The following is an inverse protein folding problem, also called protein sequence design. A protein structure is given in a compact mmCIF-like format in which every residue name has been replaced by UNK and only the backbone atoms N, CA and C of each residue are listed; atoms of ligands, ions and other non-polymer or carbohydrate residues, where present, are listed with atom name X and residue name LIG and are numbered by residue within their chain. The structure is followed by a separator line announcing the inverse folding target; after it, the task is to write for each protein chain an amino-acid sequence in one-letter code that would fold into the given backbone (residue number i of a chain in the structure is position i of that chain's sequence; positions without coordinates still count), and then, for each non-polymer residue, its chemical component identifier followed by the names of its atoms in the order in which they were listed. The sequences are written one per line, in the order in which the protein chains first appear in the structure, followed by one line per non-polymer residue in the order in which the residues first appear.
data_IF_337860686064
#
_entry.id   IF_337860686064
#
_cell.length_a   1.000
_cell.length_b   1.000
_cell.length_c   1.000
_cell.angle_alpha   90.00
_cell.angle_beta   90.00
_cell.angle_gamma   90.00
#
_symmetry.space_group_name_H-M   'P 1'
#
loop_
_entity.id
_entity.type
_entity.pdbx_description
1 polymer ?
#
# COMPACT_ATOMS: atom_id res chain seq x y z
N UNK A 1 68.27 30.05 -14.28
CA UNK A 1 67.69 28.91 -14.41
C UNK A 1 66.33 28.94 -13.35
N UNK A 2 65.49 29.11 -14.33
CA UNK A 2 63.77 28.71 -14.58
C UNK A 2 63.62 27.16 -14.97
N UNK A 3 62.99 26.47 -13.86
CA UNK A 3 62.40 25.46 -13.77
C UNK A 3 62.06 24.68 -12.79
N UNK A 4 60.81 23.64 -12.79
CA UNK A 4 59.80 23.26 -11.79
C UNK A 4 59.34 23.92 -10.43
N UNK A 5 58.22 24.98 -11.37
CA UNK A 5 57.30 24.83 -10.10
C UNK A 5 56.08 25.11 -11.06
N UNK A 6 55.89 24.12 -12.00
CA UNK A 6 54.91 24.12 -12.76
C UNK A 6 53.92 22.61 -12.62
N UNK A 7 54.62 21.91 -11.81
CA UNK A 7 54.02 20.42 -11.73
C UNK A 7 53.24 20.41 -10.19
N UNK A 8 53.34 21.08 -9.33
CA UNK A 8 52.65 20.97 -8.18
C UNK A 8 51.04 21.36 -7.96
N UNK A 9 51.12 22.64 -9.39
CA UNK A 9 49.73 23.51 -8.82
C UNK A 9 48.59 22.14 -10.02
N UNK A 10 49.37 22.00 -10.95
CA UNK A 10 48.53 20.64 -11.96
C UNK A 10 47.95 19.51 -11.24
N UNK A 11 48.57 18.66 -10.66
CA UNK A 11 48.85 17.82 -9.59
C UNK A 11 47.20 18.17 -8.40
N UNK A 12 47.28 19.34 -7.92
CA UNK A 12 46.49 19.44 -6.73
C UNK A 12 45.32 19.56 -7.55
N UNK A 13 45.03 20.75 -9.00
CA UNK A 13 43.86 20.91 -9.54
C UNK A 13 42.83 19.77 -9.97
N UNK A 14 43.94 19.04 -10.07
CA UNK A 14 43.38 17.97 -10.73
C UNK A 14 42.96 16.83 -9.39
N UNK A 15 43.91 16.76 -8.45
CA UNK A 15 42.76 16.10 -7.15
C UNK A 15 41.86 16.85 -6.59
N UNK A 16 41.63 17.82 -6.75
CA UNK A 16 40.45 18.76 -6.37
C UNK A 16 39.43 18.45 -6.93
N UNK A 17 39.45 18.27 -8.78
CA UNK A 17 39.12 18.34 -9.27
C UNK A 17 38.11 16.67 -9.13
N UNK A 18 39.22 16.07 -8.88
CA UNK A 18 38.42 14.10 -8.95
C UNK A 18 37.89 14.22 -7.56
N UNK A 19 38.23 15.23 -6.33
CA UNK A 19 37.66 15.00 -5.07
C UNK A 19 36.18 15.61 -5.19
N UNK A 20 35.93 16.50 -5.85
CA UNK A 20 34.55 17.23 -6.29
C UNK A 20 33.60 16.46 -6.71
N UNK A 21 33.98 15.90 -8.15
CA UNK A 21 33.69 14.55 -8.72
C UNK A 21 33.51 13.73 -7.73
N UNK A 22 34.21 12.84 -6.85
CA UNK A 22 33.60 11.69 -5.79
C UNK A 22 32.36 12.33 -5.05
N UNK A 23 32.77 13.73 -4.28
CA UNK A 23 31.28 14.28 -3.23
C UNK A 23 30.36 13.92 -4.62
N UNK A 24 30.08 14.68 -5.81
CA UNK A 24 28.71 14.44 -6.45
C UNK A 24 28.69 13.83 -6.54
N UNK A 25 29.32 12.56 -7.54
CA UNK A 25 28.79 10.76 -7.39
C UNK A 25 28.19 10.44 -6.32
N UNK A 26 28.50 10.74 -4.68
CA UNK A 26 28.42 10.34 -3.71
C UNK A 26 27.28 10.64 -3.21
N UNK A 27 26.92 12.10 -3.59
CA UNK A 27 25.29 13.21 -3.21
C UNK A 27 24.18 12.45 -4.13
N UNK A 28 24.72 12.03 -5.44
CA UNK A 28 23.93 11.64 -6.30
C UNK A 28 23.22 9.94 -5.70
N UNK A 29 24.10 9.41 -5.49
CA UNK A 29 24.03 8.24 -4.86
C UNK A 29 22.84 8.10 -3.82
N UNK A 30 23.73 8.53 -2.67
CA UNK A 30 22.69 9.22 -1.44
C UNK A 30 21.45 9.50 -2.01
N UNK A 31 20.89 10.42 -2.82
CA UNK A 31 19.58 11.21 -3.16
C UNK A 31 19.01 9.46 -4.10
N UNK A 32 19.39 8.60 -4.66
CA UNK A 32 18.88 7.61 -5.03
C UNK A 32 18.49 6.48 -3.80
N UNK A 33 19.71 6.54 -2.77
CA UNK A 33 18.82 5.77 -1.57
C UNK A 33 17.73 6.50 -0.99
N UNK A 34 17.65 7.75 -1.00
CA UNK A 34 16.53 8.06 0.36
C UNK A 34 15.31 7.99 -0.60
N UNK A 35 15.44 8.37 -2.16
CA UNK A 35 14.16 7.76 -2.93
C UNK A 35 13.55 6.66 -2.99
N UNK A 36 14.70 5.64 -2.50
CA UNK A 36 14.38 4.15 -2.31
C UNK A 36 13.79 3.96 -0.91
N UNK A 37 14.09 4.79 -0.18
CA UNK A 37 13.55 4.52 1.36
C UNK A 37 12.54 5.59 1.57
N UNK A 38 11.95 5.95 0.41
CA UNK A 38 10.29 6.73 0.38
C UNK A 38 10.27 6.24 -0.73
N UNK A 39 9.49 5.30 -0.34
CA UNK A 39 8.52 3.74 -0.95
C UNK A 39 7.46 4.73 -0.59
N UNK A 40 6.87 5.83 -1.29
CA UNK A 40 5.46 5.89 -0.75
C UNK A 40 4.47 5.00 -0.84
N UNK A 41 4.99 4.21 0.09
CA UNK A 41 3.58 4.11 0.93
C UNK A 41 3.32 5.12 1.34
N UNK A 42 1.71 6.06 0.40
CA UNK A 42 0.91 6.43 1.40
C UNK A 42 0.55 5.94 1.70
N UNK A 43 0.59 5.70 3.28
CA UNK A 43 -0.10 4.93 4.00
C UNK A 43 -1.11 6.14 4.29
N UNK A 44 -2.15 6.74 3.50
CA UNK A 44 -3.58 7.75 3.81
C UNK A 44 -3.72 7.60 5.31
N UNK A 45 -3.24 7.63 6.06
CA UNK A 45 -3.45 7.85 7.51
C UNK A 45 -3.94 8.90 7.44
N UNK A 46 -5.25 9.24 6.34
CA UNK A 46 -6.45 9.83 6.80
C UNK A 46 -6.54 9.27 8.42
N UNK A 47 -6.82 9.87 9.15
CA UNK A 47 -7.33 9.29 10.34
C UNK A 47 -9.12 8.83 9.84
N UNK A 48 -8.90 7.68 9.39
CA UNK A 48 -10.66 6.95 9.31
C UNK A 48 -10.87 6.10 10.07
N UNK A 49 -10.19 6.68 11.35
CA UNK A 49 -10.65 6.13 13.16
C UNK A 49 -12.02 7.31 13.12
N UNK A 50 -13.22 6.63 13.03
CA UNK A 50 -14.36 7.43 13.44
C UNK A 50 -15.15 7.88 12.06
N UNK A 51 -15.94 7.45 11.50
CA UNK A 51 -17.28 7.33 10.98
C UNK A 51 -17.74 6.78 9.86
N UNK A 52 -16.63 5.49 9.39
CA UNK A 52 -17.88 4.62 8.75
C UNK A 52 -19.36 3.92 9.04
N UNK A 53 -20.46 4.92 9.52
CA UNK A 53 -22.03 4.13 10.22
C UNK A 53 -22.19 3.73 9.13
N UNK A 54 -23.15 2.82 9.25
CA UNK A 54 -23.75 2.00 8.51
C UNK A 54 -24.43 2.95 7.38
N UNK A 55 -24.76 3.96 7.21
CA UNK A 55 -25.16 5.15 5.89
C UNK A 55 -23.97 4.89 5.06
N UNK A 56 -23.55 4.82 4.85
CA UNK A 56 -22.04 4.74 4.23
C UNK A 56 -21.83 3.85 3.44
N UNK A 57 -21.53 2.35 3.82
CA UNK A 57 -21.96 1.15 3.40
C UNK A 57 -23.15 1.23 2.46
N UNK A 58 -24.55 1.59 3.20
CA UNK A 58 -25.79 1.51 2.14
C UNK A 58 -25.36 2.31 0.94
N UNK A 59 -24.86 3.75 0.78
CA UNK A 59 -24.55 4.80 -0.21
C UNK A 59 -23.65 3.92 -1.45
N UNK A 60 -22.70 3.00 -0.76
CA UNK A 60 -21.82 2.89 -1.47
C UNK A 60 -22.32 1.15 -2.40
N UNK A 61 -23.36 1.20 -2.13
CA UNK A 61 -24.31 -0.22 -2.35
C UNK A 61 -23.54 -1.68 -1.86
N UNK A 62 -22.97 -0.89 -0.65
CA UNK A 62 -22.71 -2.16 0.52
C UNK A 62 -23.14 -2.58 1.18
N UNK A 63 -23.34 -4.24 1.50
CA UNK A 63 -23.95 -4.81 3.09
C UNK A 63 -22.82 -4.73 3.84
N UNK A 64 -23.28 -4.76 5.12
CA UNK A 64 -22.56 -5.11 6.76
C UNK A 64 -22.84 -6.97 6.87
N UNK A 65 -21.67 -6.71 6.87
CA UNK A 65 -21.25 -8.10 7.12
C UNK A 65 -20.86 -8.37 8.43
N UNK A 66 -21.71 -9.12 9.83
CA UNK A 66 -20.60 -9.75 10.64
C UNK A 66 -19.65 -10.87 11.30
N UNK A 67 -18.63 -11.35 11.47
CA UNK A 67 -18.11 -12.01 11.53
C UNK A 67 -19.11 -13.55 11.97
N UNK A 68 -18.96 -14.69 10.97
CA UNK A 68 -19.87 -16.06 11.08
C UNK A 68 -21.46 -15.72 10.65
N UNK A 69 -21.89 -14.66 10.06
CA UNK A 69 -23.27 -14.25 9.27
C UNK A 69 -22.74 -15.03 7.80
N UNK A 70 -23.88 -15.14 7.11
CA UNK A 70 -24.19 -15.93 5.59
C UNK A 70 -25.27 -14.95 5.31
N UNK A 71 -25.08 -14.77 3.72
CA UNK A 71 -26.37 -13.80 3.47
C UNK A 71 -26.41 -14.73 1.63
N UNK A 72 -27.86 -14.81 1.28
CA UNK A 72 -27.93 -15.00 0.11
C UNK A 72 -27.66 -14.21 -0.82
N UNK A 73 -26.60 -14.51 -1.89
CA UNK A 73 -26.51 -13.53 -3.12
C UNK A 73 -27.08 -13.99 -3.99
N UNK A 74 -27.57 -13.48 -5.34
CA UNK A 74 -28.52 -14.39 -6.52
C UNK A 74 -27.76 -15.83 -6.04
N UNK A 75 -28.59 -16.54 -4.99
CA UNK A 75 -28.63 -17.97 -5.41
C UNK A 75 -27.20 -18.42 -4.50
N UNK A 76 -26.76 -17.70 -3.87
CA UNK A 76 -24.83 -18.06 -3.85
C UNK A 76 -25.08 -17.89 -2.05
N UNK A 77 -24.43 -18.45 -1.40
CA UNK A 77 -23.98 -18.13 0.37
C UNK A 77 -22.50 -17.90 0.47
N UNK A 78 -23.29 -16.79 0.26
CA UNK A 78 -21.55 -15.23 1.04
C UNK A 78 -21.38 -15.63 2.56
N UNK A 79 -20.61 -15.65 3.22
CA UNK A 79 -20.50 -15.70 4.76
C UNK A 79 -18.80 -14.83 5.02
N UNK A 80 -19.04 -14.27 5.74
CA UNK A 80 -17.73 -13.35 6.40
C UNK A 80 -17.64 -14.30 7.51
N UNK A 81 -16.35 -14.87 7.19
CA UNK A 81 -15.44 -15.94 8.04
C UNK A 81 -14.69 -15.45 9.00
N UNK A 82 -13.88 -14.39 8.15
CA UNK A 82 -13.08 -13.75 9.69
C UNK A 82 -12.95 -12.00 9.53
N UNK A 83 -12.47 -11.22 10.02
CA UNK A 83 -12.69 -9.90 9.99
C UNK A 83 -11.09 -9.63 10.70
N UNK A 84 -10.71 -8.65 10.16
CA UNK A 84 -9.74 -7.47 10.96
C UNK A 84 -9.87 -5.99 10.12
N UNK A 85 -8.99 -5.49 11.26
CA UNK A 85 -9.39 -4.02 10.48
C UNK A 85 -8.36 -3.89 8.92
N UNK A 86 -7.44 -4.47 8.59
CA UNK A 86 -6.81 -4.28 7.23
C UNK A 86 -7.18 -5.14 6.22
N UNK A 87 -8.40 -6.12 6.49
CA UNK A 87 -8.10 -7.85 5.86
C UNK A 87 -9.26 -8.65 6.65
N UNK A 88 -10.44 -9.50 5.80
CA UNK A 88 -11.22 -9.86 6.12
C UNK A 88 -11.04 -11.47 5.35
N UNK A 89 -12.04 -12.74 5.15
CA UNK A 89 -11.74 -13.64 5.03
C UNK A 89 -13.37 -14.11 4.73
N UNK A 90 -13.94 -14.33 3.28
CA UNK A 90 -14.61 -14.30 2.90
C UNK A 90 -15.13 -16.19 2.01
N UNK A 91 -15.78 -16.36 2.50
CA UNK A 91 -16.38 -17.71 2.16
C UNK A 91 -17.41 -17.67 0.59
N UNK A 92 -17.24 -17.93 -0.16
CA UNK A 92 -18.57 -17.99 -1.33
C UNK A 92 -18.91 -19.64 -1.60
N UNK A 93 -20.15 -19.77 -1.60
CA UNK A 93 -20.27 -21.42 -1.66
C UNK A 93 -19.04 -22.04 -1.13
N UNK A 94 -18.61 -22.25 -0.59
CA UNK A 94 -17.55 -23.31 0.13
C UNK A 94 -16.32 -22.72 -0.33
N UNK A 95 -16.08 -22.08 -1.03
CA UNK A 95 -14.43 -21.27 -1.54
C UNK A 95 -14.42 -20.07 -0.73
N UNK A 96 -12.82 -20.06 0.50
CA UNK A 96 -12.40 -18.89 1.21
C UNK A 96 -11.49 -18.21 0.43
N UNK A 97 -11.34 -16.72 0.30
CA UNK A 97 -10.24 -15.93 0.11
C UNK A 97 -10.15 -15.30 1.36
N UNK A 98 -9.22 -14.46 1.33
CA UNK A 98 -8.41 -13.12 2.28
C UNK A 98 -8.84 -11.60 1.17
N UNK A 99 -9.61 -10.80 1.34
CA UNK A 99 -9.28 -9.86 0.86
C UNK A 99 -9.01 -8.39 1.45
N UNK A 100 -7.77 -8.14 0.98
CA UNK A 100 -8.16 -6.66 2.12
C UNK A 100 -8.23 -5.27 1.52
N UNK A 101 -8.43 -4.48 2.57
CA UNK A 101 -9.09 -3.23 2.37
C UNK A 101 -8.97 -2.47 1.04
N UNK A 102 -10.26 -1.99 0.97
CA UNK A 102 -10.08 -1.25 -0.85
C UNK A 102 -9.94 -2.09 -1.82
N UNK A 103 -10.14 -3.67 -1.52
CA UNK A 103 -9.37 -4.32 -2.62
C UNK A 103 -10.65 -5.26 -2.97
N UNK A 104 -11.09 -5.89 -4.31
CA UNK A 104 -12.04 -6.67 -4.71
C UNK A 104 -11.50 -7.82 -5.22
N UNK A 105 -11.89 -8.99 -4.98
CA UNK A 105 -11.97 -10.51 -5.57
C UNK A 105 -12.95 -11.15 -6.26
N UNK A 106 -12.39 -12.23 -7.27
CA UNK A 106 -13.67 -13.08 -7.60
C UNK A 106 -13.58 -14.40 -7.07
N UNK A 107 -14.65 -14.41 -6.05
CA UNK A 107 -14.99 -16.02 -5.87
C UNK A 107 -16.38 -16.69 -6.34
N UNK A 108 -15.97 -17.90 -6.61
CA UNK A 108 -17.17 -18.62 -7.14
C UNK A 108 -17.92 -17.65 -7.58
N UNK A 109 -18.01 -17.13 -8.13
CA UNK A 109 -18.57 -16.32 -9.22
C UNK A 109 -19.31 -14.84 -8.94
N UNK A 110 -18.78 -14.57 -7.78
CA UNK A 110 -19.19 -13.19 -6.87
C UNK A 110 -17.86 -12.38 -7.02
N UNK A 111 -18.18 -11.26 -7.63
CA UNK A 111 -16.72 -10.42 -7.34
C UNK A 111 -17.24 -9.66 -5.32
N UNK A 112 -16.67 -9.95 -4.64
CA UNK A 112 -16.37 -9.63 -3.62
C UNK A 112 -15.49 -8.04 -3.44
N UNK A 113 -15.97 -6.82 -2.83
CA UNK A 113 -15.06 -5.77 -2.74
C UNK A 113 -14.77 -5.85 -1.29
N UNK A 114 -13.73 -5.91 -0.44
CA UNK A 114 -13.88 -5.04 1.17
C UNK A 114 -13.80 -3.71 1.05
N UNK A 115 -14.94 -3.01 1.43
CA UNK A 115 -15.09 -1.31 1.03
C UNK A 115 -14.64 -1.04 2.81
N UNK A 116 -14.96 -1.38 3.26
CA UNK A 116 -14.44 -0.49 4.84
C UNK A 116 -14.33 -2.32 6.23
N UNK A 117 -13.50 -2.62 7.03
CA UNK A 117 -13.25 -3.54 7.40
C UNK A 117 -13.21 -3.01 9.24
N UNK A 118 -13.33 -3.23 10.12
CA UNK A 118 -12.87 -3.54 11.88
C UNK A 118 -13.23 -4.58 12.34
N UNK A 119 -12.50 -4.88 13.11
CA UNK A 119 -12.38 -5.75 14.12
C UNK A 119 -13.85 -6.86 14.43
N UNK A 120 -14.94 -6.71 14.13
CA UNK A 120 -16.13 -7.18 14.06
C UNK A 120 -16.97 -7.01 12.82
N UNK A 121 -17.05 -6.15 12.29
CA UNK A 121 -17.82 -6.01 10.85
C UNK A 121 -17.32 -5.29 10.26
N UNK A 122 -17.77 -5.86 8.76
CA UNK A 122 -17.00 -5.19 7.35
C UNK A 122 -18.52 -5.21 6.19
N UNK A 123 -17.57 -4.00 5.45
CA UNK A 123 -18.96 -3.48 4.29
C UNK A 123 -18.58 -4.33 2.84
N UNK A 124 -18.85 -5.23 2.55
CA UNK A 124 -18.72 -5.85 1.31
C UNK A 124 -20.04 -5.45 0.36
N UNK A 125 -19.56 -4.51 -0.87
CA UNK A 125 -19.79 -4.55 -2.27
C UNK A 125 -19.45 -5.84 -2.99
N UNK A 126 -21.09 -6.60 -2.95
CA UNK A 126 -20.73 -7.77 -4.40
C UNK A 126 -21.99 -7.46 -5.44
N UNK A 127 -21.13 -8.31 -6.54
CA UNK A 127 -21.57 -7.76 -8.41
C UNK A 127 -21.23 -9.17 -8.80
#
# INVERSE_FOLDING_TARGET
MAKKKVSKNIIRSQTDKLLVVTIVLLSALFVMNLVSLTGYSTKFNTGQSSYYGKNTCQKVGGIIFREGVSANFNGRDVTLTATGEDMIAVTVDGKRSSIELGHEIYINGVLVTNFVSTERESCLILN
#
